data_IF_170155297802
#
_entry.id   IF_170155297802
#
_cell.length_a   1.000
_cell.length_b   1.000
_cell.length_c   1.000
_cell.angle_alpha   90.00
_cell.angle_beta   90.00
_cell.angle_gamma   90.00
#
_symmetry.space_group_name_H-M   'P 1'
#
loop_
_entity.id
_entity.type
_entity.pdbx_description
1 polymer ?
#
# COMPACT_ATOMS: atom_id res chain seq x y z
N UNK A 1 9.31 6.62 -15.51
CA UNK A 1 9.40 5.13 -15.35
C UNK A 1 10.87 4.52 -15.72
N UNK A 2 11.62 5.10 -16.01
CA UNK A 2 12.84 4.57 -16.60
C UNK A 2 14.23 5.07 -15.58
N UNK A 3 13.84 6.41 -14.54
CA UNK A 3 14.82 6.34 -13.50
C UNK A 3 14.35 6.08 -12.09
N UNK A 4 13.16 5.39 -11.71
CA UNK A 4 12.61 4.69 -11.01
C UNK A 4 13.37 3.08 -10.65
N UNK A 5 13.49 2.71 -11.92
CA UNK A 5 14.60 1.32 -11.94
C UNK A 5 15.80 1.49 -11.67
N UNK A 6 15.94 2.50 -12.21
CA UNK A 6 18.14 3.04 -11.93
C UNK A 6 18.47 3.10 -10.13
N UNK A 7 16.72 3.66 -9.69
CA UNK A 7 17.33 3.84 -8.25
C UNK A 7 17.23 2.84 -7.61
N UNK A 8 16.24 1.53 -8.02
CA UNK A 8 16.41 0.57 -7.47
C UNK A 8 17.49 -0.59 -7.60
N UNK A 9 18.13 -0.44 -8.98
CA UNK A 9 19.08 -1.27 -9.12
C UNK A 9 20.38 -1.06 -8.36
N UNK A 10 20.78 0.26 -7.71
CA UNK A 10 21.59 0.96 -7.57
C UNK A 10 21.59 0.32 -5.97
N UNK A 11 23.06 -0.51 -5.38
CA UNK A 11 22.38 -1.07 -4.36
C UNK A 11 24.04 -0.75 -3.38
N UNK A 12 24.24 0.64 -3.86
CA UNK A 12 25.91 1.11 -3.15
C UNK A 12 24.93 1.82 -1.75
N UNK A 13 23.87 2.21 -1.51
CA UNK A 13 24.04 3.19 0.21
C UNK A 13 22.69 2.58 0.38
N UNK A 14 22.39 2.67 1.61
CA UNK A 14 21.46 2.21 2.06
C UNK A 14 20.35 3.32 1.95
N UNK A 15 18.64 2.43 1.56
CA UNK A 15 17.45 2.82 0.97
C UNK A 15 16.63 2.87 1.63
N UNK A 16 15.20 3.43 1.92
CA UNK A 16 14.36 3.51 2.35
C UNK A 16 13.36 4.03 0.99
N UNK A 17 12.62 3.20 0.67
CA UNK A 17 11.50 3.53 -0.73
C UNK A 17 9.83 3.80 0.20
N UNK A 18 9.39 4.60 -0.09
CA UNK A 18 7.96 4.90 0.67
C UNK A 18 6.94 5.13 -0.69
N UNK A 19 6.10 3.99 -0.31
CA UNK A 19 4.63 3.58 -1.13
C UNK A 19 3.52 4.60 -0.57
N UNK A 20 2.90 5.45 -1.62
CA UNK A 20 1.72 5.83 -0.86
C UNK A 20 0.52 4.85 -1.57
N UNK A 21 0.15 4.03 -0.39
CA UNK A 21 -0.88 3.26 -1.27
C UNK A 21 -1.89 2.96 -0.74
N UNK A 22 -2.85 3.69 -0.36
CA UNK A 22 -3.83 4.23 0.34
C UNK A 22 -4.86 4.73 -1.10
N UNK A 23 -4.76 5.44 -2.42
CA UNK A 23 -5.20 5.83 -2.99
C UNK A 23 -5.75 4.88 -4.03
N UNK A 24 -6.41 4.95 -4.77
CA UNK A 24 -6.89 4.12 -5.75
C UNK A 24 -5.51 4.02 -7.10
N UNK A 25 -5.50 3.12 -7.97
CA UNK A 25 -4.52 2.71 -8.95
C UNK A 25 -4.98 3.64 -9.82
N UNK A 26 -4.11 4.13 -11.14
CA UNK A 26 -4.41 4.92 -12.41
C UNK A 26 -4.94 3.38 -13.15
N UNK A 27 -4.78 2.37 -12.87
CA UNK A 27 -4.52 1.24 -14.04
C UNK A 27 -5.38 0.00 -13.25
N UNK A 28 -6.70 -0.49 -13.55
CA UNK A 28 -7.76 -0.82 -12.91
C UNK A 28 -7.40 -2.52 -13.04
N UNK A 29 -6.68 -2.86 -14.56
CA UNK A 29 -6.09 -4.14 -15.22
C UNK A 29 -5.06 -4.51 -13.98
N UNK A 30 -4.16 -3.28 -13.20
CA UNK A 30 -2.59 -3.84 -13.05
C UNK A 30 -3.11 -3.43 -10.89
N UNK A 31 -4.26 -3.66 -10.72
CA UNK A 31 -4.91 -3.45 -9.35
C UNK A 31 -4.63 -5.09 -8.75
N UNK A 32 -4.39 -5.01 -7.55
CA UNK A 32 -4.95 -5.91 -6.53
C UNK A 32 -6.24 -6.05 -6.12
N UNK A 33 -7.00 -7.30 -6.17
CA UNK A 33 -8.43 -6.43 -5.79
C UNK A 33 -8.93 -7.42 -4.80
N UNK A 34 -9.26 -6.65 -3.64
CA UNK A 34 -9.38 -7.34 -2.98
C UNK A 34 -11.09 -6.44 -1.64
N UNK A 35 -11.44 -6.62 -1.13
CA UNK A 35 -12.77 -6.14 -0.22
C UNK A 35 -11.85 -5.12 1.13
N UNK A 36 -12.40 -3.87 0.45
CA UNK A 36 -12.06 -2.83 1.50
C UNK A 36 -13.27 -2.10 1.63
N UNK A 37 -13.59 -1.57 3.20
CA UNK A 37 -14.49 -1.04 3.90
C UNK A 37 -16.02 -1.53 2.99
N UNK A 38 -16.03 -2.84 3.28
CA UNK A 38 -17.12 -3.88 2.22
C UNK A 38 -17.22 -3.51 1.39
N UNK A 39 -16.23 -2.64 0.55
CA UNK A 39 -16.49 -2.94 -1.21
C UNK A 39 -15.28 -3.39 -1.55
N UNK A 40 -15.92 -4.25 -3.10
CA UNK A 40 -14.54 -4.78 -4.15
C UNK A 40 -13.83 -3.35 -4.40
N UNK A 41 -12.44 -3.41 -4.11
CA UNK A 41 -11.96 -2.29 -4.13
C UNK A 41 -10.50 -2.49 -4.87
N UNK A 42 -9.83 -1.66 -6.34
CA UNK A 42 -8.72 -1.81 -6.52
C UNK A 42 -7.42 -1.23 -5.76
N UNK A 43 -6.12 -2.35 -5.42
CA UNK A 43 -5.53 -1.64 -4.68
C UNK A 43 -4.22 -0.84 -5.08
N UNK A 44 -3.38 -0.66 -5.00
CA UNK A 44 -2.18 -0.54 -5.74
C UNK A 44 -0.85 -2.16 -5.21
N UNK A 45 -0.45 -2.52 -5.85
CA UNK A 45 0.38 -3.98 -5.96
C UNK A 45 1.80 -3.30 -5.84
N UNK A 46 2.21 -2.06 -6.28
CA UNK A 46 3.49 -2.00 -6.47
C UNK A 46 4.41 -2.10 -5.62
N UNK A 47 4.05 -1.85 -4.36
CA UNK A 47 5.03 -2.14 -2.46
C UNK A 47 5.30 -3.66 -2.45
N UNK A 48 4.53 -4.64 -2.81
CA UNK A 48 4.58 -5.66 -2.92
C UNK A 48 5.39 -6.31 -3.87
N UNK A 49 4.99 -5.93 -5.18
CA UNK A 49 5.92 -6.51 -6.46
C UNK A 49 7.60 -5.93 -5.99
N UNK A 50 7.75 -4.99 -5.45
CA UNK A 50 9.25 -4.19 -5.52
C UNK A 50 9.83 -5.10 -4.18
N UNK A 51 9.34 -4.91 -3.00
CA UNK A 51 9.72 -6.21 -2.11
C UNK A 51 9.99 -7.49 -2.65
N UNK A 52 9.08 -7.99 -3.22
CA UNK A 52 9.50 -9.30 -3.71
C UNK A 52 10.42 -9.46 -4.63
N UNK A 53 10.19 -8.58 -5.38
CA UNK A 53 11.75 -8.58 -6.48
C UNK A 53 12.96 -8.36 -6.12
N UNK A 54 12.90 -7.47 -5.06
CA UNK A 54 14.24 -7.29 -4.20
C UNK A 54 15.08 -7.84 -2.89
N UNK A 55 13.23 -8.48 -2.60
CA UNK A 55 13.61 -9.16 -1.03
C UNK A 55 13.81 -7.83 0.17
N UNK A 56 13.48 -6.78 0.00
CA UNK A 56 13.61 -5.55 0.82
C UNK A 56 11.95 -5.84 1.96
N UNK A 57 12.87 -5.87 3.48
CA UNK A 57 12.04 -6.02 4.40
C UNK A 57 10.58 -4.75 3.64
N UNK A 58 9.25 -5.03 4.49
CA UNK A 58 8.20 -4.34 4.23
C UNK A 58 7.73 -3.83 6.06
N UNK A 59 7.70 -2.27 5.82
CA UNK A 59 7.46 -1.45 6.98
C UNK A 59 6.17 -1.05 6.80
N UNK A 60 4.90 -1.09 6.99
CA UNK A 60 3.45 -0.16 7.29
C UNK A 60 3.92 1.15 8.29
N UNK A 61 3.86 2.44 8.19
CA UNK A 61 4.51 3.56 8.49
C UNK A 61 2.46 4.01 8.35
N UNK A 62 2.31 4.31 10.16
CA UNK A 62 1.42 5.19 9.77
C UNK A 62 1.74 6.14 10.65
N UNK A 63 0.84 7.68 10.43
CA UNK A 63 0.88 8.51 10.71
C UNK A 63 -0.35 9.59 11.16
N UNK A 64 -0.54 9.60 12.65
CA UNK A 64 -1.72 9.86 13.00
C UNK A 64 -1.71 11.57 13.94
N UNK A 65 -2.88 12.38 13.99
CA UNK A 65 -2.83 13.18 14.97
C UNK A 65 -2.81 13.05 16.38
N UNK A 66 -1.78 13.39 17.69
CA UNK A 66 -1.97 13.11 19.16
C UNK A 66 -2.60 14.33 19.76
N UNK A 67 -2.37 15.72 19.13
CA UNK A 67 -2.62 16.72 19.29
C UNK A 67 -2.92 17.97 18.24
N UNK A 68 -3.47 19.13 18.58
CA UNK A 68 -3.66 20.00 17.73
C UNK A 68 -1.85 20.66 17.64
N UNK A 69 -1.75 20.58 15.68
CA UNK A 69 -0.56 20.36 15.34
C UNK A 69 1.17 19.54 15.86
N UNK A 70 0.25 18.26 16.46
CA UNK A 70 1.61 17.46 17.17
C UNK A 70 1.07 16.04 15.81
N UNK A 71 2.00 15.94 15.29
CA UNK A 71 1.81 14.35 14.91
C UNK A 71 3.09 13.34 15.62
N UNK A 72 2.40 11.79 15.75
CA UNK A 72 3.25 10.37 16.11
C UNK A 72 3.33 9.95 14.65
N UNK A 73 4.49 9.44 14.51
CA UNK A 73 4.79 8.43 13.57
C UNK A 73 5.12 6.78 14.25
N UNK A 74 4.45 5.87 13.86
CA UNK A 74 4.38 4.33 14.02
C UNK A 74 4.79 4.08 13.07
N UNK A 75 5.81 2.91 13.45
CA UNK A 75 6.66 1.81 12.40
C UNK A 75 6.16 0.56 12.93
N UNK A 76 5.42 -0.26 11.88
CA UNK A 76 5.09 -1.47 12.09
C UNK A 76 5.85 -2.55 11.03
N UNK A 77 6.50 -3.65 11.53
CA UNK A 77 6.85 -4.40 10.24
C UNK A 77 5.72 -5.26 9.87
N UNK A 78 5.77 -5.75 8.33
CA UNK A 78 4.93 -6.72 8.16
C UNK A 78 5.73 -7.49 7.54
N UNK A 79 6.64 -7.46 6.96
CA UNK A 79 7.65 -8.94 7.05
C UNK A 79 8.96 -8.42 6.78
N UNK A 80 10.14 -9.37 7.44
CA UNK A 80 11.71 -9.07 6.95
C UNK A 80 12.01 -10.06 5.71
N UNK A 81 11.01 -11.12 5.02
CA UNK A 81 11.16 -12.07 4.31
C UNK A 81 9.85 -12.01 3.08
N UNK A 82 9.90 -10.98 2.80
CA UNK A 82 8.62 -11.03 1.44
C UNK A 82 8.47 -12.04 0.22
N UNK A 83 9.99 -12.73 -0.34
CA UNK A 83 9.84 -13.96 -1.05
C UNK A 83 9.18 -14.83 -0.38
N UNK A 84 9.06 -15.22 0.74
CA UNK A 84 8.23 -15.77 1.09
C UNK A 84 6.91 -16.21 1.56
N UNK A 85 6.26 -14.58 1.69
CA UNK A 85 5.01 -14.45 1.73
C UNK A 85 4.18 -15.27 0.57
N UNK A 86 2.43 -14.96 0.30
CA UNK A 86 2.04 -15.70 -0.59
C UNK A 86 1.93 -14.47 -1.17
N UNK A 87 1.12 -14.76 -2.56
CA UNK A 87 0.56 -13.41 -3.53
C UNK A 87 -0.36 -12.71 -2.88
N UNK A 88 -0.22 -10.86 -2.92
CA UNK A 88 -1.43 -10.47 -2.25
C UNK A 88 -0.86 -10.38 -0.93
N UNK A 89 -0.41 -11.34 0.47
CA UNK A 89 -0.13 -11.19 1.59
C UNK A 89 0.18 -10.00 2.34
N UNK A 90 1.41 -9.19 1.65
CA UNK A 90 1.53 -8.00 2.11
C UNK A 90 0.63 -7.10 1.48
N UNK A 91 0.12 -6.93 0.60
CA UNK A 91 -0.47 -6.35 0.01
C UNK A 91 -1.98 -6.19 0.75
N UNK A 92 -2.61 -7.55 0.94
CA UNK A 92 -3.74 -6.92 1.86
C UNK A 92 -3.29 -7.06 3.43
N UNK A 93 -1.82 -7.12 3.92
CA UNK A 93 -1.70 -6.82 5.43
C UNK A 93 -1.97 -5.61 5.62
N UNK A 94 -1.58 -4.42 4.77
CA UNK A 94 -1.38 -3.24 4.59
C UNK A 94 -2.63 -2.53 4.64
N UNK A 95 -3.33 -3.03 3.72
CA UNK A 95 -4.94 -2.70 3.06
C UNK A 95 -5.51 -2.71 4.18
N UNK A 96 -5.49 -3.90 5.18
CA UNK A 96 -6.16 -4.10 6.54
C UNK A 96 -5.72 -2.98 7.65
N UNK A 97 -4.84 -2.62 7.61
CA UNK A 97 -4.28 -1.53 8.56
C UNK A 97 -4.41 -0.48 8.65
N UNK A 98 -4.65 -0.01 6.76
CA UNK A 98 -5.27 1.40 6.48
C UNK A 98 -6.71 1.30 6.54
N UNK A 99 -7.27 0.39 6.30
CA UNK A 99 -9.26 -0.05 7.03
C UNK A 99 -8.92 0.18 8.41
N UNK A 100 -8.56 -0.39 9.35
CA UNK A 100 -8.26 -0.43 10.87
C UNK A 100 -8.40 1.12 11.04
N UNK A 101 -7.43 1.52 10.32
CA UNK A 101 -7.17 3.39 11.22
C UNK A 101 -7.82 4.21 10.40
N UNK A 102 -8.59 4.11 9.31
CA UNK A 102 -9.92 4.52 8.42
C UNK A 102 -11.06 4.40 9.68
N UNK A 103 -11.58 3.06 10.25
CA UNK A 103 -12.24 2.87 10.96
C UNK A 103 -12.20 3.74 12.54
N UNK A 104 -11.29 3.61 13.59
CA UNK A 104 -10.91 4.11 14.27
C UNK A 104 -10.83 5.68 13.90
N UNK A 105 -10.21 6.43 13.32
CA UNK A 105 -10.53 7.72 13.03
C UNK A 105 -10.72 8.56 11.75
N UNK A 106 -12.08 7.92 11.29
CA UNK A 106 -12.55 8.46 9.62
C UNK A 106 -12.12 9.63 9.54
N UNK A 107 -12.34 10.24 10.61
CA UNK A 107 -12.09 12.06 9.98
C UNK A 107 -10.92 12.55 9.02
N UNK A 108 -9.81 11.66 9.83
CA UNK A 108 -9.02 11.86 8.84
C UNK A 108 -7.94 11.26 7.37
N UNK A 109 -9.49 10.49 7.11
CA UNK A 109 -9.37 9.94 5.54
C UNK A 109 -9.70 10.79 4.88
N UNK A 110 -8.95 11.01 3.60
CA UNK A 110 -9.43 11.81 2.70
C UNK A 110 -10.21 11.27 1.82
N UNK A 111 -11.35 11.84 2.17
CA UNK A 111 -13.35 11.33 1.74
C UNK A 111 -13.36 11.89 0.25
N UNK A 112 -12.37 12.95 0.10
CA UNK A 112 -12.96 13.78 -1.28
C UNK A 112 -12.17 13.14 -2.25
N UNK A 113 -11.38 11.64 -2.16
CA UNK A 113 -10.74 10.98 -3.11
C UNK A 113 -11.60 10.05 -3.41
N UNK A 114 -11.40 10.01 -5.27
CA UNK A 114 -12.64 8.83 -5.54
C UNK A 114 -11.95 7.57 -5.76
N UNK A 115 -11.82 6.87 -4.45
CA UNK A 115 -11.69 5.53 -4.15
C UNK A 115 -11.82 4.69 -4.76
N UNK A 116 -13.28 4.66 -5.02
CA UNK A 116 -14.14 3.43 -5.93
C UNK A 116 -14.08 3.87 -7.05
N UNK A 117 -13.49 4.98 -7.96
CA UNK A 117 -13.70 5.11 -9.38
C UNK A 117 -13.66 4.09 -10.59
N UNK A 118 -13.04 2.72 -10.13
CA UNK A 118 -13.42 1.54 -11.09
C UNK A 118 -14.02 0.50 -10.23
N UNK A 119 -14.40 0.01 -11.46
CA UNK A 119 -15.15 -1.39 -10.97
C UNK A 119 -14.17 -2.25 -11.31
N UNK A 120 -13.85 -3.62 -10.39
CA UNK A 120 -13.12 -5.22 -10.95
C UNK A 120 -13.61 -5.40 -12.68
N UNK A 121 -12.28 -5.35 -13.01
CA UNK A 121 -12.62 -6.19 -14.58
C UNK A 121 -13.60 -7.20 -14.74
N UNK A 122 -14.24 -7.91 -15.48
CA UNK A 122 -15.24 -8.84 -15.69
C UNK A 122 -14.32 -9.77 -15.88
N UNK A 123 -14.01 -10.83 -15.47
CA UNK A 123 -13.01 -11.98 -16.34
C UNK A 123 -13.80 -12.48 -17.17
N UNK A 124 -13.16 -12.40 -18.37
CA UNK A 124 -13.76 -12.67 -20.02
C UNK A 124 -12.37 -13.86 -19.91
N UNK A 125 -13.39 -15.07 -19.54
CA UNK A 125 -13.12 -16.31 -20.01
C UNK A 125 -12.73 -16.38 -21.76
#
# INVERSE_FOLDING_TARGET
MKQTKETFDNTDSIKAIIFGSDQSPSNPKKAYWMKFLNQETGVLFGAEKYAKQYNWPVIYVRIFKSNRGHYEVEYELITETPQLTSYGQITESFTKKIENDIINTPQYWLWSHKRWKHKKPAITN
#
